data_IF_456360047988
#
_entry.id   IF_456360047988
#
_cell.length_a   1.000
_cell.length_b   1.000
_cell.length_c   1.000
_cell.angle_alpha   90.00
_cell.angle_beta   90.00
_cell.angle_gamma   90.00
#
_symmetry.space_group_name_H-M   'P 1'
#
loop_
_entity.id
_entity.type
_entity.pdbx_description
1 polymer ?
#
# COMPACT_ATOMS: atom_id res chain seq x y z
N UNK A 1 13.74 6.14 18.05
CA UNK A 1 12.76 6.68 18.82
C UNK A 1 12.18 6.85 17.92
N UNK A 2 10.96 6.42 17.85
CA UNK A 2 9.90 6.62 16.65
C UNK A 2 9.38 7.95 17.27
N UNK A 3 9.08 9.53 16.51
CA UNK A 3 8.23 10.21 16.78
C UNK A 3 7.05 9.65 16.39
N UNK A 4 6.00 10.14 17.10
CA UNK A 4 4.42 10.13 16.51
C UNK A 4 4.63 11.64 16.06
N UNK A 5 3.95 11.56 14.69
CA UNK A 5 4.23 12.95 13.69
C UNK A 5 2.74 13.49 14.63
N UNK A 6 3.27 15.06 14.64
CA UNK A 6 2.17 16.10 15.23
C UNK A 6 1.07 16.32 13.31
N UNK A 7 -0.29 16.06 14.35
CA UNK A 7 -1.15 15.84 13.27
C UNK A 7 -1.08 17.02 11.75
N UNK A 8 -0.61 17.90 11.76
CA UNK A 8 -0.28 19.27 10.85
C UNK A 8 0.75 18.71 10.61
N UNK A 9 2.18 17.90 10.31
CA UNK A 9 3.33 17.29 9.84
C UNK A 9 2.13 16.27 9.03
N UNK A 10 1.66 15.45 9.56
CA UNK A 10 1.24 14.25 8.75
C UNK A 10 0.07 14.64 8.19
N UNK A 11 -1.00 15.47 8.01
CA UNK A 11 -1.45 16.01 6.79
C UNK A 11 -0.98 16.57 5.61
N UNK A 12 0.24 17.14 6.12
CA UNK A 12 0.98 17.72 5.12
C UNK A 12 1.69 16.88 3.86
N UNK A 13 2.34 15.75 4.75
CA UNK A 13 3.01 14.92 4.23
C UNK A 13 1.90 13.72 3.59
N UNK A 14 0.77 13.28 3.78
CA UNK A 14 -0.73 12.84 3.42
C UNK A 14 -0.70 13.73 1.84
N UNK A 15 -0.57 14.86 1.89
CA UNK A 15 -1.44 15.64 0.80
C UNK A 15 -0.10 15.51 -0.19
N UNK A 16 1.39 15.51 0.08
CA UNK A 16 2.30 15.89 -1.27
C UNK A 16 2.84 14.33 -1.33
N UNK A 17 2.35 12.95 -0.43
CA UNK A 17 2.87 12.14 -0.97
C UNK A 17 1.93 11.43 -2.25
N UNK A 18 2.86 10.62 -2.94
CA UNK A 18 2.36 10.16 -4.27
C UNK A 18 2.51 8.20 -4.12
N UNK A 19 3.24 8.13 -3.14
CA UNK A 19 3.49 6.30 -2.91
C UNK A 19 4.31 6.29 -1.58
N UNK A 20 4.31 5.10 -1.12
CA UNK A 20 5.05 4.32 -0.33
C UNK A 20 6.30 3.25 -0.78
N UNK A 21 7.39 3.68 -1.17
CA UNK A 21 8.26 2.36 -1.61
C UNK A 21 8.37 1.61 -0.94
N UNK A 22 8.55 -0.09 -1.47
CA UNK A 22 8.95 -1.10 -0.95
C UNK A 22 10.16 -1.03 -1.81
N UNK A 23 10.85 -1.51 -1.11
CA UNK A 23 12.55 -2.28 -2.09
C UNK A 23 13.23 -3.49 -1.31
N UNK A 24 13.22 -4.09 -2.59
CA UNK A 24 14.03 -5.21 -2.46
C UNK A 24 15.46 -4.97 -3.44
N UNK A 25 16.92 -5.52 -2.04
CA UNK A 25 18.08 -5.29 -2.69
C UNK A 25 18.11 -5.88 -4.20
N UNK A 26 19.15 -5.18 -5.27
CA UNK A 26 19.23 -6.32 -6.50
C UNK A 26 19.02 -5.36 -7.52
N UNK A 27 17.91 -4.37 -7.09
CA UNK A 27 16.74 -3.73 -8.52
C UNK A 27 17.54 -2.50 -8.07
N UNK A 28 18.42 -1.38 -8.12
CA UNK A 28 19.26 -0.67 -8.14
C UNK A 28 18.37 0.29 -9.15
N UNK A 29 18.65 -0.21 -10.39
CA UNK A 29 18.74 0.28 -11.76
C UNK A 29 16.99 1.23 -12.12
N UNK A 30 16.15 -0.11 -11.17
CA UNK A 30 14.54 0.38 -11.29
C UNK A 30 14.20 1.29 -10.12
N UNK A 31 15.01 1.36 -8.77
CA UNK A 31 14.84 2.41 -8.03
C UNK A 31 15.46 3.79 -8.89
N UNK A 32 16.55 4.04 -9.20
CA UNK A 32 16.78 5.07 -10.17
C UNK A 32 16.40 5.48 -11.09
N UNK A 33 15.49 4.77 -11.81
CA UNK A 33 14.13 4.66 -12.74
C UNK A 33 12.82 5.55 -11.83
N UNK A 34 12.61 5.03 -11.23
CA UNK A 34 11.42 5.64 -10.34
C UNK A 34 11.79 6.64 -9.73
N UNK A 35 12.72 7.32 -9.25
CA UNK A 35 13.28 8.44 -8.55
C UNK A 35 13.55 9.81 -9.78
N UNK A 36 13.94 9.19 -11.10
CA UNK A 36 13.88 10.17 -11.71
C UNK A 36 12.74 10.91 -12.56
N UNK A 37 11.35 9.87 -11.90
CA UNK A 37 9.95 10.16 -12.10
C UNK A 37 9.80 11.69 -11.49
N UNK A 38 10.29 11.27 -10.40
CA UNK A 38 9.12 12.17 -9.15
C UNK A 38 10.56 13.65 -8.83
N UNK A 39 9.52 14.79 -9.59
CA UNK A 39 10.47 16.43 -9.40
C UNK A 39 9.61 16.92 -7.66
N UNK A 40 8.68 16.81 -7.80
CA UNK A 40 8.32 18.26 -7.04
C UNK A 40 7.12 17.12 -5.71
N UNK A 41 7.11 16.03 -6.14
CA UNK A 41 6.36 15.19 -5.44
C UNK A 41 7.11 13.94 -4.53
N UNK A 42 6.41 14.26 -3.10
CA UNK A 42 7.20 12.63 -2.42
C UNK A 42 6.67 11.66 -2.08
N UNK A 43 8.17 10.35 -2.29
CA UNK A 43 7.82 9.54 -2.32
C UNK A 43 8.14 9.22 -0.77
N UNK A 44 7.45 8.27 -0.04
CA UNK A 44 7.48 7.85 1.41
C UNK A 44 8.41 7.03 1.40
N UNK A 45 9.32 6.53 2.40
CA UNK A 45 10.38 5.59 2.52
C UNK A 45 9.66 5.31 4.15
N UNK A 46 9.61 3.59 4.35
CA UNK A 46 9.25 3.07 5.32
C UNK A 46 10.88 3.18 6.17
N UNK A 47 10.47 3.39 7.60
CA UNK A 47 11.59 3.50 8.33
C UNK A 47 13.01 2.08 8.22
N UNK A 48 12.12 1.27 8.14
CA UNK A 48 12.78 -0.31 7.74
C UNK A 48 13.82 -0.04 6.48
N UNK A 49 13.80 0.27 5.72
CA UNK A 49 14.09 0.90 3.95
C UNK A 49 15.01 2.11 4.33
N UNK A 50 15.05 2.57 4.53
CA UNK A 50 15.99 4.16 4.84
C UNK A 50 17.50 3.73 4.46
N UNK A 51 17.79 2.90 4.95
CA UNK A 51 19.35 2.66 4.63
C UNK A 51 19.56 2.63 3.23
N UNK A 52 18.72 1.76 2.71
CA UNK A 52 18.98 1.53 1.00
C UNK A 52 18.79 2.76 0.45
N UNK A 53 18.34 3.49 0.95
CA UNK A 53 17.53 5.03 -0.30
C UNK A 53 19.02 5.92 -0.32
N UNK A 54 18.93 6.85 -1.31
CA UNK A 54 19.48 7.61 -1.71
C UNK A 54 19.57 9.15 -0.99
N UNK A 55 20.14 9.94 -0.96
CA UNK A 55 19.71 11.17 -0.15
C UNK A 55 18.97 12.31 -1.26
N UNK A 56 17.87 12.33 -1.38
CA UNK A 56 16.77 12.99 -2.29
C UNK A 56 15.97 13.51 -1.49
N UNK A 57 15.77 15.15 -1.87
CA UNK A 57 14.55 16.19 -1.68
C UNK A 57 13.51 15.30 -1.53
N UNK A 58 13.01 14.56 -2.43
CA UNK A 58 11.56 13.80 -3.19
C UNK A 58 11.52 12.59 -1.94
N UNK A 59 12.17 11.91 -0.94
CA UNK A 59 12.41 11.10 -0.47
C UNK A 59 12.07 11.60 0.89
N UNK A 60 11.17 11.14 1.72
CA UNK A 60 10.73 11.15 2.81
C UNK A 60 10.30 10.32 3.59
N UNK A 61 11.46 9.97 4.74
CA UNK A 61 11.68 9.28 5.87
C UNK A 61 10.30 9.17 6.35
N UNK A 62 8.97 8.24 6.19
CA UNK A 62 7.35 8.11 7.10
C UNK A 62 7.80 7.81 8.78
N UNK A 63 7.29 8.33 9.40
CA UNK A 63 6.75 7.86 10.95
C UNK A 63 5.29 7.01 11.12
N UNK A 64 5.43 6.24 11.54
CA UNK A 64 4.22 5.67 12.17
C UNK A 64 3.19 6.88 12.83
N UNK A 65 2.35 7.14 12.18
CA UNK A 65 1.16 8.20 12.64
C UNK A 65 0.61 7.88 14.12
N UNK A 66 0.35 6.71 14.55
CA UNK A 66 0.40 6.38 15.98
C UNK A 66 0.98 5.03 16.19
N UNK A 67 1.22 5.28 17.44
CA UNK A 67 1.59 3.55 17.80
C UNK A 67 1.02 2.46 17.56
N UNK A 68 -0.52 2.38 17.18
CA UNK A 68 -1.16 1.37 16.79
C UNK A 68 -0.72 0.67 15.22
N UNK A 69 -0.30 1.59 14.72
CA UNK A 69 0.19 1.31 13.18
C UNK A 69 1.35 0.37 13.08
N UNK A 70 2.19 0.81 13.87
CA UNK A 70 3.76 0.16 14.27
C UNK A 70 3.11 -1.18 14.88
N UNK A 71 2.16 -1.47 15.85
CA UNK A 71 1.79 -3.05 16.28
C UNK A 71 0.87 -3.57 15.49
N UNK A 72 0.06 -3.01 14.50
CA UNK A 72 -0.07 -3.53 13.47
C UNK A 72 0.76 -4.19 12.31
N UNK A 73 1.44 -3.19 11.92
CA UNK A 73 2.73 -3.94 11.65
C UNK A 73 3.59 -5.13 11.97
N UNK A 74 3.98 -5.07 13.39
CA UNK A 74 4.57 -5.76 13.54
C UNK A 74 3.36 -7.46 14.04
N UNK A 75 2.22 -7.61 13.69
CA UNK A 75 1.25 -8.46 13.58
C UNK A 75 1.42 -8.98 12.17
N UNK A 76 0.97 -8.46 11.43
CA UNK A 76 1.07 -8.70 10.00
C UNK A 76 2.62 -9.63 9.66
N UNK A 77 3.98 -8.93 10.39
CA UNK A 77 5.38 -9.09 10.09
C UNK A 77 5.22 -11.09 10.42
N UNK A 78 4.20 -11.66 11.00
CA UNK A 78 4.38 -12.65 11.71
C UNK A 78 3.41 -13.63 10.25
N UNK A 79 3.39 -13.20 9.23
CA UNK A 79 2.87 -13.85 7.92
C UNK A 79 3.37 -13.07 6.83
N UNK A 80 4.46 -12.58 7.26
CA UNK A 80 4.69 -11.58 5.83
C UNK A 80 6.19 -10.72 6.32
N UNK A 81 7.30 -10.77 5.01
CA UNK A 81 8.58 -10.59 5.33
C UNK A 81 8.32 -9.06 6.30
N UNK A 82 9.09 -8.27 7.36
CA UNK A 82 8.38 -7.92 7.71
C UNK A 82 8.66 -5.96 7.39
N UNK A 83 9.56 -5.77 6.43
CA UNK A 83 9.58 -4.77 5.43
C UNK A 83 8.21 -4.40 5.04
N UNK A 84 7.49 -5.43 4.42
CA UNK A 84 6.57 -5.43 3.42
C UNK A 84 5.17 -5.56 4.42
N UNK A 85 4.91 -5.57 5.33
CA UNK A 85 4.42 -5.35 6.32
C UNK A 85 4.31 -4.27 7.01
N UNK A 86 5.43 -3.46 7.10
CA UNK A 86 5.51 -2.20 7.80
C UNK A 86 5.08 -0.85 6.29
N UNK A 87 5.71 -1.52 4.95
CA UNK A 87 5.14 -0.81 4.02
C UNK A 87 3.46 -0.44 3.60
N UNK A 88 2.69 -1.63 3.82
CA UNK A 88 1.43 -2.24 3.91
C UNK A 88 1.05 -1.18 4.82
N UNK A 89 1.21 -0.97 5.59
CA UNK A 89 0.62 -0.26 6.86
C UNK A 89 0.58 0.88 6.50
N UNK A 90 1.81 1.96 6.05
CA UNK A 90 2.17 2.79 6.07
C UNK A 90 1.35 3.39 4.75
N UNK A 91 1.02 2.56 4.09
CA UNK A 91 0.67 2.97 2.71
C UNK A 91 -1.07 3.16 2.59
N UNK A 92 -1.25 2.51 3.41
CA UNK A 92 -2.47 2.15 3.76
C UNK A 92 -3.23 3.75 4.45
N UNK A 93 -2.18 4.05 5.71
CA UNK A 93 -2.37 4.93 7.06
C UNK A 93 -1.84 6.29 5.98
N UNK A 94 -0.81 6.35 5.27
CA UNK A 94 -0.40 7.51 4.51
C UNK A 94 -1.46 7.65 3.49
N UNK A 95 -2.37 6.71 2.93
CA UNK A 95 -3.24 6.93 1.57
C UNK A 95 -2.93 6.96 0.33
N UNK A 96 -1.69 6.02 0.33
CA UNK A 96 -0.73 6.17 -0.84
C UNK A 96 -0.49 4.71 -1.27
N UNK A 97 -0.55 4.75 -3.02
CA UNK A 97 -0.16 3.09 -3.31
C UNK A 97 1.65 2.43 -3.13
N UNK A 98 1.51 1.54 -3.39
CA UNK A 98 2.98 0.96 -2.95
C UNK A 98 3.67 1.26 -4.09
N UNK A 99 4.92 1.58 -3.99
CA UNK A 99 5.39 1.71 -5.30
C UNK A 99 6.84 0.23 -5.06
N UNK A 100 6.37 -1.19 -5.90
CA UNK A 100 7.16 -1.85 -5.18
C UNK A 100 7.98 -2.44 -6.56
N UNK A 101 9.56 -2.02 -5.58
CA UNK A 101 10.73 -2.17 -6.43
C UNK A 101 11.09 -3.92 -6.17
N UNK A 102 10.88 -4.59 -7.09
CA UNK A 102 11.86 -6.06 -6.96
C UNK A 102 10.64 -6.93 -6.93
N UNK A 103 9.43 -6.26 -7.02
CA UNK A 103 8.49 -7.28 -7.20
C UNK A 103 6.88 -7.26 -6.27
N UNK A 104 6.29 -8.33 -6.48
CA UNK A 104 5.33 -8.23 -5.31
C UNK A 104 5.26 -9.29 -4.56
N UNK A 105 5.78 -10.25 -4.35
CA UNK A 105 5.67 -11.53 -3.56
C UNK A 105 5.55 -11.38 -2.35
N UNK A 106 5.95 -10.38 -1.86
CA UNK A 106 6.10 -10.34 -0.23
C UNK A 106 4.83 -9.91 0.16
N UNK A 107 4.20 -9.37 -0.61
CA UNK A 107 2.57 -9.03 -0.44
C UNK A 107 1.37 -10.01 -0.61
N UNK A 108 2.10 -11.35 -0.88
CA UNK A 108 1.00 -12.72 -1.32
C UNK A 108 -0.02 -12.56 -0.41
N UNK A 109 0.05 -12.71 1.16
CA UNK A 109 -0.80 -13.09 2.23
C UNK A 109 -1.82 -11.98 1.82
N UNK A 110 -1.56 -10.42 1.52
CA UNK A 110 -2.45 -9.65 1.28
C UNK A 110 -3.38 -9.42 -0.26
N UNK A 111 -2.45 -9.80 -1.53
CA UNK A 111 -2.79 -9.58 -2.70
C UNK A 111 -4.10 -10.90 -2.40
N UNK A 112 -5.70 -9.24 -3.03
CA UNK A 112 -6.81 -10.03 -3.86
C UNK A 112 -6.55 -10.42 -5.24
N UNK A 113 -6.40 -9.47 -5.99
CA UNK A 113 -6.22 -9.73 -7.75
C UNK A 113 -5.14 -8.53 -8.05
N UNK A 114 -4.98 -9.15 -9.03
CA UNK A 114 -3.82 -8.75 -9.84
C UNK A 114 -3.94 -8.06 -11.14
N UNK A 115 -3.65 -6.66 -11.73
CA UNK A 115 -4.13 -6.57 -12.83
C UNK A 115 -2.47 -6.98 -14.03
N UNK A 116 -2.69 -7.44 -14.80
CA UNK A 116 -1.74 -7.81 -15.65
C UNK A 116 -1.46 -7.19 -17.01
N UNK A 117 0.05 -7.26 -17.51
CA UNK A 117 -0.04 -6.09 -18.92
C UNK A 117 0.88 -7.00 -20.52
N UNK A 118 0.57 -7.00 -20.83
CA UNK A 118 1.71 -7.53 -22.14
C UNK A 118 2.00 -6.02 -22.99
N UNK A 119 2.20 -4.76 -22.64
CA UNK A 119 2.34 -3.91 -23.14
C UNK A 119 4.07 -3.40 -22.61
N UNK A 120 4.14 -2.92 -23.59
CA UNK A 120 5.60 -1.95 -22.92
C UNK A 120 4.81 -0.57 -23.04
N UNK A 121 5.37 0.26 -21.58
CA UNK A 121 4.99 1.40 -21.52
C UNK A 121 5.84 2.74 -21.14
N UNK A 122 5.52 3.38 -22.05
CA UNK A 122 5.97 4.69 -22.07
C UNK A 122 5.91 5.49 -21.25
N UNK A 123 6.95 6.61 -20.86
CA UNK A 123 7.02 7.46 -19.44
C UNK A 123 5.39 8.03 -19.55
N UNK A 124 4.86 8.51 -20.09
CA UNK A 124 3.52 8.99 -20.26
C UNK A 124 2.55 8.11 -20.25
N UNK A 125 2.31 6.59 -20.37
CA UNK A 125 1.69 5.49 -20.16
C UNK A 125 2.05 5.29 -18.20
N UNK A 126 3.28 4.74 -18.07
CA UNK A 126 3.85 5.14 -16.70
C UNK A 126 3.15 5.60 -15.53
N UNK A 127 3.05 7.63 -16.04
CA UNK A 127 2.79 8.34 -15.18
C UNK A 127 1.05 8.49 -14.81
N UNK A 128 0.66 8.18 -16.17
CA UNK A 128 -0.89 7.91 -16.45
C UNK A 128 -1.00 6.74 -15.16
N UNK A 129 -0.90 5.28 -15.22
CA UNK A 129 -1.12 4.27 -14.82
C UNK A 129 -0.66 4.61 -13.09
N UNK A 130 0.44 5.12 -12.72
CA UNK A 130 0.85 5.75 -11.57
C UNK A 130 -0.46 6.62 -10.65
N UNK A 131 -0.79 7.85 -11.26
CA UNK A 131 -1.85 8.29 -10.77
C UNK A 131 -3.13 7.52 -10.80
N UNK A 132 -3.40 6.58 -11.97
CA UNK A 132 -4.83 5.84 -11.59
C UNK A 132 -4.83 5.06 -10.43
N UNK A 133 -3.00 4.47 -9.72
CA UNK A 133 -3.17 3.61 -8.47
C UNK A 133 -3.51 4.51 -7.25
N UNK A 134 -2.65 5.80 -7.33
CA UNK A 134 -3.27 6.74 -6.58
C UNK A 134 -4.51 6.72 -6.16
N UNK A 135 -5.34 7.16 -7.09
CA UNK A 135 -7.14 7.45 -7.35
C UNK A 135 -7.43 6.51 -6.53
N UNK A 136 -6.86 4.98 -7.39
CA UNK A 136 -7.82 3.90 -6.45
C UNK A 136 -7.58 3.34 -4.98
N UNK A 137 -6.32 4.03 -4.78
CA UNK A 137 -5.93 3.97 -3.36
C UNK A 137 -6.60 5.26 -2.35
N UNK A 138 -7.06 6.20 -2.90
CA UNK A 138 -7.57 7.41 -2.00
C UNK A 138 -9.26 7.18 -2.12
N UNK A 139 -9.39 6.50 -3.41
CA UNK A 139 -10.98 6.80 -3.35
C UNK A 139 -11.59 5.61 -2.73
N UNK A 140 -10.75 4.11 -2.26
CA UNK A 140 -11.15 3.29 -1.42
C UNK A 140 -11.09 3.29 -0.23
N UNK A 141 -10.11 4.26 0.32
CA UNK A 141 -9.75 4.97 1.93
C UNK A 141 -10.61 4.68 2.60
N UNK A 142 -11.47 6.03 3.10
CA UNK A 142 -12.38 5.55 3.94
C UNK A 142 -13.77 5.16 3.80
N UNK A 143 -14.17 4.06 3.18
CA UNK A 143 -14.68 3.04 2.33
C UNK A 143 -14.61 1.92 3.28
N UNK A 144 -13.62 1.53 2.66
CA UNK A 144 -13.36 0.75 3.11
C UNK A 144 -12.37 0.38 4.44
N UNK A 145 -11.99 1.21 5.06
CA UNK A 145 -11.59 1.48 6.46
C UNK A 145 -12.70 1.33 7.39
N UNK A 146 -13.70 2.08 6.82
CA UNK A 146 -14.79 1.93 7.74
C UNK A 146 -15.74 0.59 7.34
N UNK A 147 -15.81 -0.37 6.15
CA UNK A 147 -16.28 -1.32 5.87
C UNK A 147 -15.27 -2.10 7.06
N UNK A 148 -14.03 -2.49 6.64
CA UNK A 148 -13.59 -3.37 7.61
C UNK A 148 -13.14 -3.31 9.03
N UNK A 149 -13.44 -1.88 10.06
CA UNK A 149 -14.04 -1.83 10.83
C UNK A 149 -15.11 -2.08 11.71
N UNK A 150 -15.96 -1.56 10.93
CA UNK A 150 -17.76 -2.63 11.60
C UNK A 150 -17.37 -4.29 11.03
N UNK A 151 -17.03 -4.73 9.94
CA UNK A 151 -16.48 -6.32 10.03
C UNK A 151 -15.66 -6.90 11.17
N UNK A 152 -14.88 -6.47 11.71
CA UNK A 152 -14.11 -6.81 13.00
C UNK A 152 -14.97 -6.84 14.01
N UNK A 153 -15.81 -5.77 14.49
CA UNK A 153 -16.66 -5.60 15.40
C UNK A 153 -17.59 -6.63 15.17
N UNK A 154 -18.49 -6.60 14.42
CA UNK A 154 -19.77 -7.09 13.52
C UNK A 154 -19.46 -8.60 13.37
N UNK A 155 -18.04 -8.95 13.43
CA UNK A 155 -17.66 -10.43 13.26
C UNK A 155 -18.57 -10.59 12.02
N UNK A 156 -18.47 -9.99 10.43
CA UNK A 156 -19.34 -10.33 9.18
C UNK A 156 -17.65 -10.25 8.21
N UNK A 157 -16.51 -10.43 8.53
CA UNK A 157 -15.06 -10.58 8.21
C UNK A 157 -15.39 -10.81 6.41
N UNK A 158 -15.63 -12.03 6.72
CA UNK A 158 -16.41 -13.22 5.23
C UNK A 158 -16.97 -12.28 3.83
N UNK A 159 -18.39 -11.37 4.44
CA UNK A 159 -19.11 -10.28 3.72
C UNK A 159 -17.87 -9.56 3.17
N UNK A 160 -17.85 -8.49 4.30
CA UNK A 160 -16.92 -7.48 3.67
C UNK A 160 -15.95 -7.61 3.01
N UNK A 161 -15.32 -8.89 3.10
CA UNK A 161 -14.28 -9.34 2.39
C UNK A 161 -14.97 -9.70 0.51
N UNK A 162 -15.90 -9.87 0.42
CA UNK A 162 -16.94 -10.39 -0.74
C UNK A 162 -17.12 -8.41 -1.24
N UNK A 163 -17.49 -7.92 -0.41
CA UNK A 163 -18.10 -6.37 -0.66
C UNK A 163 -16.55 -5.83 -1.43
N UNK A 164 -15.44 -5.80 -0.92
CA UNK A 164 -13.96 -5.57 -1.45
C UNK A 164 -14.12 -6.17 -2.38
N UNK A 165 -13.97 -6.99 -2.99
CA UNK A 165 -13.79 -7.81 -3.76
C UNK A 165 -14.53 -7.38 -5.07
N UNK A 166 -15.58 -7.23 -5.05
CA UNK A 166 -16.51 -6.41 -6.07
C UNK A 166 -16.41 -5.13 -6.18
N UNK A 167 -15.98 -4.66 -5.69
CA UNK A 167 -15.64 -2.88 -5.52
C UNK A 167 -13.77 -3.05 -6.36
N UNK A 168 -12.99 -4.03 -6.03
CA UNK A 168 -11.66 -3.87 -6.67
C UNK A 168 -12.20 -4.39 -8.04
N UNK A 169 -12.82 -5.25 -8.53
CA UNK A 169 -13.69 -5.89 -10.06
C UNK A 169 -13.98 -5.00 -10.47
N UNK A 170 -14.83 -3.66 -9.96
CA UNK A 170 -15.20 -2.16 -10.88
C UNK A 170 -14.09 -1.86 -11.22
N UNK A 171 -12.97 -1.09 -10.02
CA UNK A 171 -11.81 -0.28 -10.69
C UNK A 171 -10.96 -1.15 -11.16
N UNK A 172 -10.40 -2.17 -11.24
CA UNK A 172 -9.80 -2.91 -12.53
C UNK A 172 -10.20 -2.25 -13.92
N UNK A 173 -11.54 -1.67 -14.29
CA UNK A 173 -12.00 -1.12 -15.93
C UNK A 173 -11.06 -0.07 -15.80
N UNK A 174 -10.40 0.75 -15.10
CA UNK A 174 -9.65 1.90 -15.13
C UNK A 174 -8.31 1.36 -15.71
N UNK A 175 -7.88 0.20 -15.83
CA UNK A 175 -6.62 0.06 -16.08
C UNK A 175 -6.40 -1.01 -17.81
N UNK A 176 -7.85 -0.39 -18.16
CA UNK A 176 -7.99 -1.13 -19.87
C UNK A 176 -7.20 -1.01 -20.71
N UNK A 177 -6.30 0.51 -20.88
CA UNK A 177 -5.06 0.41 -21.51
C UNK A 177 -4.02 -0.47 -21.89
N UNK A 178 -3.88 -1.47 -20.55
CA UNK A 178 -2.81 -2.18 -20.42
C UNK A 178 -2.96 -3.59 -21.13
N UNK A 179 -3.80 -3.96 -21.85
CA UNK A 179 -4.11 -4.84 -22.48
C UNK A 179 -3.52 -6.30 -22.19
N UNK A 180 -4.69 -6.56 -21.07
CA UNK A 180 -4.80 -7.60 -19.88
C UNK A 180 -4.72 -8.80 -21.00
N UNK A 181 -3.91 -10.03 -20.68
CA UNK A 181 -3.20 -11.14 -20.76
C UNK A 181 -2.43 -11.95 -20.25
N UNK A 182 -1.94 -12.66 -20.48
CA UNK A 182 -0.82 -13.37 -19.74
C UNK A 182 0.61 -12.77 -19.52
N UNK A 183 0.87 -11.43 -19.71
CA UNK A 183 2.13 -11.18 -19.43
C UNK A 183 2.43 -10.44 -18.25
N UNK A 184 3.40 -9.20 -17.30
CA UNK A 184 3.98 -9.19 -16.08
C UNK A 184 2.75 -8.79 -15.63
N UNK A 185 2.98 -8.93 -14.16
CA UNK A 185 1.84 -8.39 -13.19
C UNK A 185 2.44 -6.90 -13.38
N UNK A 186 1.35 -6.18 -13.48
CA UNK A 186 1.75 -4.58 -13.23
C UNK A 186 1.20 -4.35 -11.69
N UNK A 187 0.47 -4.27 -11.69
CA UNK A 187 -0.60 -3.88 -10.43
C UNK A 187 -1.13 -5.32 -9.27
N UNK A 188 -0.65 -4.77 -8.20
CA UNK A 188 -2.08 -6.01 -7.12
C UNK A 188 -2.51 -4.89 -6.50
N UNK A 189 -4.17 -5.18 -5.69
CA UNK A 189 -4.86 -4.59 -4.68
C UNK A 189 -4.58 -5.80 -3.73
N UNK A 190 -4.01 -4.74 -2.37
CA UNK A 190 -3.49 -5.54 -1.41
C UNK A 190 -4.54 -5.10 -0.19
N UNK A 191 -5.17 -6.23 0.26
CA UNK A 191 -6.10 -5.98 1.44
C UNK A 191 -5.65 -6.42 2.84
N UNK A 192 -5.65 -5.38 4.10
CA UNK A 192 -5.10 -6.16 5.05
C UNK A 192 -6.36 -6.51 5.88
N UNK A 193 -7.54 -6.48 5.49
CA UNK A 193 -8.28 -7.15 5.96
C UNK A 193 -8.60 -9.01 5.92
N UNK A 194 -7.64 -9.15 4.58
CA UNK A 194 -7.81 -10.53 4.43
C UNK A 194 -6.58 -11.37 5.13
N UNK A 195 -5.69 -10.61 5.12
CA UNK A 195 -4.45 -11.13 6.29
C UNK A 195 -5.05 -10.99 7.54
N UNK A 196 -6.01 -10.18 7.90
CA UNK A 196 -6.21 -10.39 9.49
C UNK A 196 -7.57 -11.86 9.83
N UNK A 197 -8.46 -12.03 8.77
CA UNK A 197 -8.90 -13.22 8.42
C UNK A 197 -8.23 -14.37 8.50
N UNK A 198 -7.09 -14.79 7.42
CA UNK A 198 -6.47 -15.97 7.08
C UNK A 198 -5.83 -16.38 7.98
N UNK A 199 -4.96 -15.16 8.65
CA UNK A 199 -4.30 -15.67 10.35
C UNK A 199 -5.26 -15.52 11.62
N UNK A 200 -6.06 -15.59 11.37
CA UNK A 200 -7.28 -15.36 12.46
C UNK A 200 -6.82 -14.56 13.48
N UNK A 201 -6.45 -13.33 13.07
CA UNK A 201 -6.06 -12.11 14.07
C UNK A 201 -7.06 -11.51 14.67
N UNK A 202 -8.00 -11.15 14.56
CA UNK A 202 -9.23 -10.46 14.76
C UNK A 202 -8.83 -10.20 15.94
N UNK A 203 -8.95 -11.26 17.54
CA UNK A 203 -9.00 -10.69 18.43
C UNK A 203 -7.82 -9.70 18.73
N UNK A 204 -6.68 -10.06 18.28
CA UNK A 204 -5.63 -9.63 18.68
C UNK A 204 -5.29 -8.33 17.98
N UNK A 205 -5.81 -8.10 16.40
CA UNK A 205 -6.24 -7.05 16.26
C UNK A 205 -6.84 -5.91 16.88
N UNK A 206 -8.15 -6.24 17.01
CA UNK A 206 -8.92 -4.92 18.28
C UNK A 206 -8.63 -4.34 18.91
N UNK A 207 -7.52 -5.34 19.61
CA UNK A 207 -6.89 -4.80 20.97
C UNK A 207 -5.93 -3.69 20.60
N UNK A 208 -5.67 -3.35 19.51
CA UNK A 208 -4.51 -2.15 19.13
C UNK A 208 -5.31 -1.06 19.31
N UNK A 209 -6.66 -0.85 19.27
CA UNK A 209 -7.36 -0.10 19.62
C UNK A 209 -8.19 1.09 18.61
N UNK A 210 -9.00 1.75 17.78
CA UNK A 210 -9.64 2.27 17.13
C UNK A 210 -8.78 2.52 15.67
N UNK A 211 -7.99 3.18 16.10
CA UNK A 211 -6.95 4.18 15.31
C UNK A 211 -5.89 3.12 14.44
N UNK A 212 -6.13 1.97 14.67
CA UNK A 212 -5.87 0.99 13.50
C UNK A 212 -6.11 0.89 12.55
N UNK A 213 -7.28 0.95 12.50
CA UNK A 213 -8.19 1.01 11.35
C UNK A 213 -7.71 1.77 10.52
N UNK A 214 -6.86 2.80 10.59
CA UNK A 214 -5.47 3.54 9.11
C UNK A 214 -5.18 2.55 8.44
N UNK A 215 -5.17 1.27 9.23
CA UNK A 215 -4.47 0.28 8.37
C UNK A 215 -4.96 -0.72 7.57
N UNK A 216 -6.38 -0.42 7.70
CA UNK A 216 -7.21 -1.31 6.66
C UNK A 216 -7.75 -0.77 5.32
N UNK A 217 -6.97 -0.35 5.04
CA UNK A 217 -7.41 0.31 3.54
C UNK A 217 -6.93 -0.56 2.64
N UNK A 218 -7.89 -0.65 1.30
CA UNK A 218 -7.51 -1.21 0.14
C UNK A 218 -6.13 -0.69 -0.45
N UNK A 219 -5.68 -1.07 -0.79
CA UNK A 219 -4.19 -0.37 -1.44
C UNK A 219 -3.73 -1.02 -2.78
N UNK A 220 -3.75 0.11 -3.46
CA UNK A 220 -2.96 -0.29 -4.59
C UNK A 220 -1.34 -0.82 -4.54
N UNK A 221 -1.00 -1.15 -5.41
CA UNK A 221 0.24 -1.83 -5.35
C UNK A 221 1.25 -2.26 -6.95
N UNK A 222 1.94 -0.85 -7.44
CA UNK A 222 2.70 -1.05 -8.26
C UNK A 222 3.38 -2.14 -8.71
N UNK A 223 3.87 -3.10 -8.95
CA UNK A 223 5.10 -3.67 -9.93
C UNK A 223 6.63 -3.04 -10.50
N UNK A 224 7.36 -2.27 -9.85
CA UNK A 224 8.32 -2.14 -10.72
C UNK A 224 9.27 -2.60 -11.20
#
# INVERSE_FOLDING_TARGET
MSWEPSFYRYAAVVKNLRGVIYYREGFEDRLKWLLSRFKYRSLGVPPSLVRFMPKRKVLIELAYPVHAVKEAAKLFSEVMPPEAAETLCLASSYISPIMAIGGLDDFQPAIVKTVRTTAELDDRSWKLHMRIADYTTLDFYAWSTQNALEALLNNRLADALKERFSRIVDDERRYWRLNPGNGRVFLAYLDPLKIIRDAGFRNRFIKLGNDVASVLGLVAALAI
#
